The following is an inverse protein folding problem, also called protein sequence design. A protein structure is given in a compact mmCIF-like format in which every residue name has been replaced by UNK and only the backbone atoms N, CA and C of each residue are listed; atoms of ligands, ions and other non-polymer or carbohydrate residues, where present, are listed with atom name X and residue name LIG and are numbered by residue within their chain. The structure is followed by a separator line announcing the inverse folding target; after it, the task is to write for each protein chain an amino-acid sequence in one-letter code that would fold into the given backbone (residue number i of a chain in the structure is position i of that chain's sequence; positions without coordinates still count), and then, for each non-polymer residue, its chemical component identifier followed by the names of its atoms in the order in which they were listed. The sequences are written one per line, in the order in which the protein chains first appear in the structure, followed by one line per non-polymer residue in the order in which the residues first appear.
data_IF_706352165372
#
_entry.id   IF_706352165372
#
_cell.length_a   1.000
_cell.length_b   1.000
_cell.length_c   1.000
_cell.angle_alpha   90.00
_cell.angle_beta   90.00
_cell.angle_gamma   90.00
#
_symmetry.space_group_name_H-M   'P 1'
#
loop_
_entity.id
_entity.type
_entity.pdbx_description
1 polymer ?
#
# COMPACT_ATOMS: atom_id res chain seq x y z
N UNK A 1 -31.07 -11.55 3.25
CA UNK A 1 -29.82 -11.60 3.36
C UNK A 1 -28.89 -10.40 2.03
N UNK A 2 -27.85 -10.07 3.81
CA UNK A 2 -26.96 -9.07 3.43
C UNK A 2 -26.43 -9.38 1.71
N UNK A 3 -25.77 -8.45 1.11
CA UNK A 3 -24.70 -9.00 0.03
C UNK A 3 -23.24 -9.49 0.95
N UNK A 4 -22.76 -10.14 0.20
CA UNK A 4 -21.27 -10.72 0.67
C UNK A 4 -20.51 -9.15 0.98
N UNK A 5 -20.55 -7.96 0.13
CA UNK A 5 -19.92 -7.11 -0.04
C UNK A 5 -20.30 -6.11 1.36
N UNK A 6 -21.58 -6.41 1.77
CA UNK A 6 -22.09 -5.79 2.89
C UNK A 6 -21.36 -6.40 4.31
N UNK A 7 -21.64 -7.48 4.09
CA UNK A 7 -21.13 -8.31 5.70
C UNK A 7 -19.31 -8.05 5.49
N UNK A 8 -18.65 -7.80 4.47
CA UNK A 8 -16.85 -6.95 4.36
C UNK A 8 -17.04 -6.07 4.75
N UNK A 9 -17.93 -4.69 4.75
CA UNK A 9 -17.97 -3.95 5.39
C UNK A 9 -17.85 -3.74 6.90
N UNK A 10 -18.97 -4.52 7.04
CA UNK A 10 -19.06 -4.76 8.58
C UNK A 10 -17.62 -5.86 8.92
N UNK A 11 -17.06 -5.74 8.37
CA UNK A 11 -15.67 -6.69 9.15
C UNK A 11 -14.34 -5.84 9.14
N UNK A 12 -14.84 -4.82 8.15
CA UNK A 12 -13.67 -3.89 8.13
C UNK A 12 -14.60 -2.78 9.01
N UNK A 13 -15.15 -2.50 9.21
CA UNK A 13 -16.08 -1.53 10.53
C UNK A 13 -16.61 -2.07 11.65
N UNK A 14 -16.53 -2.94 12.00
CA UNK A 14 -17.27 -3.66 12.95
C UNK A 14 -17.41 -2.59 14.84
N UNK A 15 -18.45 -2.63 14.82
CA UNK A 15 -19.46 -2.29 16.43
C UNK A 15 -18.53 -3.46 17.87
N UNK A 16 -18.56 -4.53 17.09
CA UNK A 16 -17.98 -5.45 18.05
C UNK A 16 -17.13 -7.00 17.38
N UNK A 17 -16.15 -6.99 18.19
CA UNK A 17 -15.26 -8.09 18.29
C UNK A 17 -15.18 -9.10 18.73
N UNK A 18 -15.27 -10.12 18.53
CA UNK A 18 -15.14 -11.34 19.39
C UNK A 18 -13.30 -12.00 18.88
N UNK A 19 -13.04 -12.14 19.89
CA UNK A 19 -11.50 -13.05 19.49
C UNK A 19 -11.12 -14.46 19.75
N UNK A 20 -11.50 -15.43 19.07
CA UNK A 20 -11.71 -16.88 19.46
C UNK A 20 -10.25 -17.70 19.53
N UNK A 21 -10.08 -18.05 20.67
CA UNK A 21 -8.46 -18.52 20.89
C UNK A 21 -8.01 -17.39 21.62
N UNK A 22 -8.90 -16.17 22.15
CA UNK A 22 -7.94 -15.28 22.94
C UNK A 22 -7.09 -15.81 24.52
N UNK A 23 -6.00 -15.36 24.68
CA UNK A 23 -5.06 -16.02 25.67
C UNK A 23 -4.30 -14.69 26.51
N UNK A 24 -4.28 -15.08 27.93
CA UNK A 24 -3.38 -14.35 28.76
C UNK A 24 -1.43 -14.76 28.20
N UNK A 25 -1.52 -16.20 27.72
CA UNK A 25 -0.39 -16.34 27.06
C UNK A 25 0.70 -15.90 26.24
N UNK A 26 1.58 -14.85 26.89
CA UNK A 26 2.28 -14.21 25.29
C UNK A 26 3.06 -15.25 24.27
N UNK A 27 3.03 -16.34 24.83
CA UNK A 27 3.51 -18.08 23.45
C UNK A 27 2.39 -17.87 22.76
N UNK A 28 1.31 -17.16 22.34
CA UNK A 28 -0.12 -17.73 22.26
C UNK A 28 -0.06 -16.71 20.93
N UNK A 29 -0.30 -16.88 19.78
CA UNK A 29 -0.99 -15.48 18.91
C UNK A 29 -2.24 -15.27 19.48
N UNK A 30 -3.41 -15.73 19.89
CA UNK A 30 -4.21 -15.17 20.61
C UNK A 30 -4.33 -13.79 21.90
N UNK A 31 -2.94 -14.32 22.39
CA UNK A 31 -2.42 -13.06 23.36
C UNK A 31 -2.06 -11.86 22.48
N UNK A 32 -1.35 -12.02 21.00
CA UNK A 32 -0.84 -10.80 20.68
C UNK A 32 -2.05 -10.24 19.98
N UNK A 33 -3.28 -10.93 19.01
CA UNK A 33 -4.68 -10.33 18.93
C UNK A 33 -5.06 -9.64 19.96
N UNK A 34 -5.32 -9.63 20.98
CA UNK A 34 -6.10 -9.16 22.16
C UNK A 34 -5.48 -7.94 22.45
N UNK A 35 -3.59 -8.07 22.40
CA UNK A 35 -2.96 -7.14 22.72
C UNK A 35 -3.29 -5.67 21.30
N UNK A 36 -2.90 -6.26 19.83
CA UNK A 36 -3.41 -5.68 19.02
C UNK A 36 -4.65 -5.14 18.91
N UNK A 37 -5.72 -4.90 19.31
CA UNK A 37 -6.96 -4.53 19.75
C UNK A 37 -7.14 -3.74 20.51
N UNK A 38 -7.14 -3.90 21.96
CA UNK A 38 -6.86 -3.16 23.20
C UNK A 38 -5.55 -2.26 23.48
N UNK A 39 -4.04 -2.76 22.73
CA UNK A 39 -3.70 -1.38 22.61
C UNK A 39 -3.22 -0.30 21.08
N UNK A 40 -4.23 -0.82 20.15
CA UNK A 40 -4.44 -0.02 19.19
C UNK A 40 -5.28 0.81 19.12
N UNK A 41 -6.02 0.97 20.05
CA UNK A 41 -7.10 1.82 20.54
C UNK A 41 -8.44 1.68 19.82
N UNK A 42 -8.78 0.22 19.74
CA UNK A 42 -9.97 -0.35 19.10
C UNK A 42 -10.98 0.50 19.79
N UNK A 43 -12.03 1.45 19.80
CA UNK A 43 -13.24 1.71 20.25
C UNK A 43 -14.69 0.53 20.24
N UNK A 44 -14.77 0.07 20.00
CA UNK A 44 -16.06 -1.01 19.62
C UNK A 44 -15.52 -2.69 20.85
N UNK A 45 -16.87 -3.10 20.97
CA UNK A 45 -16.83 -3.90 22.25
C UNK A 45 -16.06 -5.23 21.76
N UNK A 46 -15.72 -5.30 22.67
CA UNK A 46 -14.66 -7.03 22.56
C UNK A 46 -15.29 -8.20 23.37
N UNK A 47 -14.94 -9.20 22.98
CA UNK A 47 -15.11 -10.61 23.33
C UNK A 47 -14.62 -11.67 23.36
N UNK A 48 -13.76 -11.46 24.29
CA UNK A 48 -12.38 -12.42 24.57
C UNK A 48 -12.92 -14.40 24.87
N UNK A 49 -13.31 -14.79 23.69
CA UNK A 49 -13.61 -16.62 24.09
C UNK A 49 -12.34 -17.04 24.13
N UNK A 50 -12.24 -17.95 25.79
CA UNK A 50 -11.42 -18.66 26.52
C UNK A 50 -12.44 -19.53 27.27
N UNK A 51 -12.45 -20.86 26.97
CA UNK A 51 -12.88 -21.74 28.28
C UNK A 51 -12.39 -21.65 29.42
N UNK A 52 -11.40 -21.26 29.90
CA UNK A 52 -10.42 -21.36 31.37
C UNK A 52 -10.25 -20.32 31.67
N UNK A 53 -10.62 -19.28 31.30
CA UNK A 53 -10.57 -17.79 31.62
C UNK A 53 -11.78 -17.01 31.92
N UNK A 54 -12.11 -16.11 32.84
CA UNK A 54 -12.95 -15.22 33.08
C UNK A 54 -13.58 -13.68 32.87
N UNK A 55 -11.71 -13.33 32.63
CA UNK A 55 -11.50 -12.35 32.05
C UNK A 55 -10.01 -12.15 31.39
N UNK A 56 -9.85 -11.50 30.62
CA UNK A 56 -8.74 -11.18 29.40
C UNK A 56 -8.57 -9.75 29.38
N UNK A 57 -7.50 -9.06 29.32
CA UNK A 57 -6.95 -7.54 29.18
C UNK A 57 -7.93 -6.59 29.57
N UNK A 58 -8.67 -7.04 30.82
CA UNK A 58 -9.66 -5.83 31.66
C UNK A 58 -11.01 -6.26 30.79
N UNK A 59 -11.06 -7.24 30.33
CA UNK A 59 -12.15 -7.55 29.41
C UNK A 59 -12.76 -8.73 29.57
N UNK A 60 -14.15 -8.64 30.30
CA UNK A 60 -15.20 -10.32 30.41
C UNK A 60 -15.05 -11.23 29.43
N UNK A 61 -13.91 -12.48 29.61
CA UNK A 61 -14.05 -13.62 28.54
C UNK A 61 -15.55 -14.45 28.74
N UNK A 62 -15.43 -15.09 27.85
CA UNK A 62 -16.57 -16.70 27.46
C UNK A 62 -15.99 -17.44 27.14
N UNK A 63 -16.44 -18.84 27.25
CA UNK A 63 -16.53 -20.12 27.41
C UNK A 63 -16.60 -20.51 26.05
N UNK A 64 -17.14 -19.71 25.41
CA UNK A 64 -17.94 -20.28 23.64
C UNK A 64 -18.50 -18.52 23.05
N UNK A 65 -18.54 -18.48 22.04
CA UNK A 65 -18.73 -17.42 21.04
C UNK A 65 -20.13 -17.44 21.16
N UNK A 66 -21.46 -18.74 21.92
CA UNK A 66 -22.84 -18.64 21.80
C UNK A 66 -22.93 -18.27 23.28
N UNK A 67 -22.44 -18.02 23.93
CA UNK A 67 -22.25 -17.45 25.28
C UNK A 67 -22.34 -16.09 25.56
N UNK A 68 -21.88 -15.31 24.02
CA UNK A 68 -22.01 -13.55 24.42
C UNK A 68 -23.52 -13.22 24.35
N UNK A 69 -23.70 -12.41 25.29
CA UNK A 69 -25.09 -12.01 24.99
C UNK A 69 -25.57 -10.96 24.01
N UNK A 70 -24.70 -10.35 23.18
CA UNK A 70 -24.67 -9.24 22.27
C UNK A 70 -24.54 -9.53 21.00
N UNK A 71 -24.65 -8.81 19.69
CA UNK A 71 -24.23 -9.27 18.43
C UNK A 71 -22.96 -9.31 18.47
N UNK A 72 -22.30 -9.84 17.44
CA UNK A 72 -20.60 -10.23 17.34
C UNK A 72 -20.62 -9.50 15.48
N UNK A 73 -19.97 -8.51 15.47
CA UNK A 73 -19.78 -8.69 13.54
C UNK A 73 -19.28 -8.95 13.41
N UNK A 74 -17.56 -9.16 13.86
CA UNK A 74 -16.54 -9.79 13.48
C UNK A 74 -16.08 -10.93 14.48
N UNK A 75 -15.10 -11.82 13.96
CA UNK A 75 -14.76 -13.02 14.89
C UNK A 75 -13.61 -13.15 14.12
N UNK A 76 -12.42 -12.90 14.99
CA UNK A 76 -10.84 -13.67 14.51
C UNK A 76 -10.54 -14.55 15.25
N UNK A 77 -10.12 -15.73 14.45
CA UNK A 77 -10.16 -16.95 15.33
C UNK A 77 -8.36 -17.43 15.20
N UNK A 78 -7.98 -18.09 16.37
CA UNK A 78 -6.86 -18.39 16.50
C UNK A 78 -6.87 -19.60 17.28
N UNK A 79 -7.32 -20.87 16.64
CA UNK A 79 -7.30 -22.03 17.47
C UNK A 79 -6.67 -22.97 16.23
N UNK A 80 -6.19 -24.59 16.85
CA UNK A 80 -5.85 -25.13 16.12
C UNK A 80 -6.92 -25.35 14.92
N UNK A 81 -6.50 -26.03 13.67
CA UNK A 81 -7.36 -25.89 12.68
C UNK A 81 -8.76 -27.27 12.11
N UNK A 82 -8.36 -28.43 13.25
CA UNK A 82 -9.48 -29.64 13.27
C UNK A 82 -10.66 -28.42 14.33
N UNK A 83 -10.48 -27.96 15.57
CA UNK A 83 -11.54 -27.17 15.65
C UNK A 83 -11.99 -26.33 14.85
N UNK A 84 -11.49 -25.83 13.59
CA UNK A 84 -12.74 -24.55 12.90
C UNK A 84 -13.74 -24.33 12.56
N UNK A 85 -14.27 -26.27 11.84
CA UNK A 85 -15.69 -26.06 11.76
C UNK A 85 -16.69 -26.13 12.33
N UNK A 86 -16.34 -26.26 13.51
CA UNK A 86 -17.23 -25.93 14.61
C UNK A 86 -17.48 -24.38 15.25
N UNK A 87 -16.26 -24.08 15.13
CA UNK A 87 -16.19 -22.63 15.17
C UNK A 87 -17.12 -21.74 14.34
N UNK A 88 -17.05 -22.26 13.06
CA UNK A 88 -17.69 -21.19 11.60
C UNK A 88 -19.20 -21.78 12.21
N UNK A 89 -19.60 -22.74 12.67
CA UNK A 89 -21.09 -23.59 12.84
C UNK A 89 -21.72 -22.69 14.19
N UNK A 90 -20.41 -22.01 15.11
CA UNK A 90 -21.06 -20.93 15.93
C UNK A 90 -21.14 -19.64 15.54
N UNK A 91 -20.32 -19.48 14.33
CA UNK A 91 -20.38 -18.13 13.74
C UNK A 91 -21.74 -17.89 13.28
N UNK A 92 -22.38 -18.69 12.28
CA UNK A 92 -23.05 -19.17 11.68
C UNK A 92 -24.18 -19.04 12.16
N UNK A 93 -24.57 -19.34 13.79
CA UNK A 93 -25.57 -19.46 14.50
C UNK A 93 -25.53 -17.95 15.24
N UNK A 94 -24.34 -17.72 15.50
CA UNK A 94 -24.38 -16.05 16.26
C UNK A 94 -24.66 -15.24 15.60
N UNK A 95 -24.80 -15.13 13.96
CA UNK A 95 -25.03 -14.10 13.05
C UNK A 95 -23.78 -13.08 12.78
N UNK A 96 -22.66 -14.16 13.23
CA UNK A 96 -21.21 -12.84 13.24
C UNK A 96 -21.16 -12.35 11.01
N UNK A 97 -20.70 -11.50 11.19
CA UNK A 97 -20.77 -10.72 9.59
C UNK A 97 -19.66 -11.18 9.00
N UNK A 98 -18.49 -11.10 9.16
CA UNK A 98 -17.40 -11.78 8.88
C UNK A 98 -16.32 -12.62 9.79
N UNK A 99 -14.97 -12.99 8.75
CA UNK A 99 -14.22 -13.88 9.87
C UNK A 99 -12.82 -13.53 9.21
N UNK A 100 -12.17 -13.34 10.11
CA UNK A 100 -10.43 -13.01 10.24
C UNK A 100 -9.66 -14.28 10.88
N UNK A 101 -9.69 -15.64 9.84
CA UNK A 101 -9.27 -16.50 10.01
C UNK A 101 -7.55 -16.74 10.24
N UNK A 102 -6.47 -16.54 11.42
CA UNK A 102 -5.64 -16.47 11.22
C UNK A 102 -4.84 -17.80 11.42
N UNK A 103 -5.38 -18.88 11.92
CA UNK A 103 -5.25 -20.53 11.81
C UNK A 103 -4.84 -20.78 10.35
N UNK A 104 -3.30 -21.64 10.37
CA UNK A 104 -2.78 -22.67 9.79
C UNK A 104 -3.09 -23.87 9.80
N UNK A 105 -2.59 -25.21 8.83
CA UNK A 105 -2.96 -26.25 8.85
C UNK A 105 -3.73 -26.74 7.69
N UNK A 106 -3.71 -26.34 6.80
CA UNK A 106 -4.87 -26.25 6.12
C UNK A 106 -4.37 -26.54 4.38
N UNK A 107 -4.73 -25.93 2.86
CA UNK A 107 -4.31 -26.25 1.69
C UNK A 107 -2.61 -26.13 1.57
N UNK A 108 -2.18 -25.26 2.03
CA UNK A 108 -0.51 -24.68 2.40
C UNK A 108 0.33 -26.09 2.65
N UNK A 109 -0.42 -26.91 3.58
CA UNK A 109 0.57 -28.21 4.17
C UNK A 109 0.76 -29.48 3.38
N UNK A 110 -0.06 -29.21 2.36
CA UNK A 110 0.20 -30.47 0.92
C UNK A 110 -0.30 -31.55 1.54
N UNK A 111 -1.43 -31.66 2.23
CA UNK A 111 -2.14 -33.40 2.33
C UNK A 111 -3.54 -33.19 2.00
N UNK A 112 -3.90 -34.38 1.69
CA UNK A 112 -5.55 -34.79 1.83
C UNK A 112 -5.99 -33.93 2.75
N UNK A 113 -5.90 -33.94 3.96
CA UNK A 113 -6.53 -33.50 5.12
C UNK A 113 -6.92 -32.07 5.28
N UNK A 114 -5.80 -31.56 5.27
CA UNK A 114 -5.20 -29.92 5.00
C UNK A 114 -6.44 -29.29 3.59
N UNK A 115 -6.28 -30.18 2.49
CA UNK A 115 -7.17 -29.81 1.32
C UNK A 115 -8.79 -30.34 1.95
N UNK A 116 -9.02 -30.72 2.49
CA UNK A 116 -10.30 -31.15 2.84
C UNK A 116 -11.11 -30.63 3.76
N UNK A 117 -10.10 -29.71 4.65
CA UNK A 117 -10.50 -29.18 6.02
C UNK A 117 -10.44 -27.74 4.98
N UNK A 118 -10.28 -27.05 4.32
CA UNK A 118 -10.25 -25.82 3.72
C UNK A 118 -11.41 -25.87 2.94
N UNK A 119 -11.61 -27.10 1.79
CA UNK A 119 -13.19 -27.17 1.22
C UNK A 119 -14.13 -27.17 2.37
N UNK A 120 -13.86 -28.04 3.69
CA UNK A 120 -15.19 -28.12 4.57
C UNK A 120 -15.46 -26.32 4.98
N UNK A 121 -14.77 -25.43 5.67
CA UNK A 121 -14.53 -24.00 5.86
C UNK A 121 -15.28 -23.28 5.12
N UNK A 122 -14.63 -23.35 3.61
CA UNK A 122 -14.96 -22.40 2.84
C UNK A 122 -16.82 -23.03 1.96
N UNK A 123 -17.10 -24.36 2.19
CA UNK A 123 -18.01 -24.26 2.05
C UNK A 123 -19.50 -24.38 3.32
N UNK A 124 -18.98 -24.09 4.73
CA UNK A 124 -19.27 -23.91 5.65
C UNK A 124 -19.34 -22.01 5.54
N UNK A 125 -18.96 -20.89 5.44
CA UNK A 125 -18.48 -19.80 5.12
C UNK A 125 -19.70 -19.53 3.87
N UNK A 126 -19.49 -20.18 2.76
CA UNK A 126 -20.53 -19.91 1.50
C UNK A 126 -22.10 -19.90 2.08
N UNK A 127 -22.36 -21.53 2.68
CA UNK A 127 -23.73 -21.72 3.07
C UNK A 127 -24.37 -20.66 4.09
N UNK A 128 -22.93 -20.00 4.93
CA UNK A 128 -23.47 -18.78 5.95
C UNK A 128 -23.90 -17.50 5.31
N UNK A 129 -23.38 -17.22 4.23
CA UNK A 129 -22.99 -15.88 3.38
C UNK A 129 -21.84 -15.09 4.20
N UNK A 130 -20.84 -15.81 4.86
CA UNK A 130 -19.86 -15.12 5.41
C UNK A 130 -18.22 -14.95 4.95
N UNK A 131 -18.46 -13.60 4.69
CA UNK A 131 -16.52 -13.33 4.16
C UNK A 131 -15.50 -13.85 5.29
N UNK A 132 -14.81 -14.53 4.36
CA UNK A 132 -13.32 -14.49 5.44
C UNK A 132 -11.96 -14.52 4.97
N UNK A 133 -11.50 -13.45 5.67
CA UNK A 133 -10.76 -13.13 5.26
C UNK A 133 -8.93 -14.43 6.24
N UNK A 134 -8.49 -15.28 5.10
CA UNK A 134 -7.58 -16.40 5.49
C UNK A 134 -8.45 -17.67 4.47
N UNK A 135 -7.95 -18.81 5.45
CA UNK A 135 -6.94 -19.42 6.29
C UNK A 135 -5.31 -18.56 6.17
N UNK A 136 -4.74 -19.02 7.38
CA UNK A 136 -3.42 -19.03 7.26
C UNK A 136 -2.78 -18.04 6.67
N UNK A 137 -3.31 -16.95 7.60
CA UNK A 137 -2.97 -15.19 7.55
C UNK A 137 -2.51 -14.05 8.82
N UNK A 138 -1.74 -13.51 8.82
CA UNK A 138 -1.64 -12.44 9.95
C UNK A 138 -2.63 -11.86 10.37
N UNK A 139 -4.06 -11.45 9.48
CA UNK A 139 -4.96 -10.74 10.28
C UNK A 139 -5.24 -9.77 9.17
N UNK A 140 -5.72 -8.90 9.04
CA UNK A 140 -6.01 -7.65 8.73
C UNK A 140 -6.30 -6.49 9.53
N UNK A 141 -5.98 -5.25 9.05
CA UNK A 141 -5.96 -3.75 9.80
C UNK A 141 -6.62 -2.72 8.76
N UNK A 142 -7.26 -2.09 9.58
CA UNK A 142 -8.14 -0.81 9.07
C UNK A 142 -7.64 0.49 10.03
N UNK A 143 -6.57 0.92 9.60
CA UNK A 143 -5.79 2.05 10.63
C UNK A 143 -7.26 3.38 10.91
N UNK A 144 -7.69 3.47 9.88
CA UNK A 144 -8.81 4.49 9.78
C UNK A 144 -10.09 4.34 10.92
N UNK A 145 -10.23 2.98 11.36
CA UNK A 145 -11.40 2.42 12.27
C UNK A 145 -10.56 2.07 13.68
N UNK A 146 -9.36 2.29 13.64
CA UNK A 146 -8.31 1.44 14.92
C UNK A 146 -8.46 0.07 14.87
N UNK A 147 -8.80 -0.43 13.60
CA UNK A 147 -9.03 -1.93 13.96
C UNK A 147 -7.81 -2.74 13.91
N UNK A 148 -7.18 -3.22 14.49
CA UNK A 148 -5.91 -4.22 13.96
C UNK A 148 -5.99 -5.64 14.74
N UNK A 149 -6.91 -6.42 14.15
CA UNK A 149 -7.27 -7.59 13.62
C UNK A 149 -6.42 -8.36 13.06
N UNK A 150 -4.83 -8.45 14.07
CA UNK A 150 -3.82 -9.21 13.54
C UNK A 150 -2.90 -9.90 14.79
N UNK A 151 -2.32 -10.63 14.62
CA UNK A 151 -1.51 -10.82 15.51
C UNK A 151 -0.05 -10.14 15.68
N UNK A 152 -0.06 -8.88 14.71
CA UNK A 152 0.99 -7.43 14.71
C UNK A 152 0.58 -6.56 15.61
N UNK A 153 0.70 -6.09 16.52
CA UNK A 153 0.61 -4.54 17.62
C UNK A 153 1.37 -3.75 16.86
N UNK A 154 2.13 -4.19 16.37
CA UNK A 154 3.09 -3.30 15.31
C UNK A 154 2.26 -2.54 14.11
N UNK A 155 1.45 -2.65 13.68
CA UNK A 155 0.77 -2.48 12.76
C UNK A 155 -0.02 -1.00 12.90
N UNK A 156 -0.18 -0.93 14.50
CA UNK A 156 -0.94 0.28 14.67
C UNK A 156 -0.26 1.48 15.10
N UNK A 157 0.98 1.45 14.82
CA UNK A 157 2.00 2.50 14.47
C UNK A 157 2.10 3.01 13.62
N UNK A 158 1.80 2.45 12.25
CA UNK A 158 1.82 3.35 10.49
C UNK A 158 0.75 4.25 10.50
N UNK A 159 1.24 5.19 9.76
CA UNK A 159 0.13 6.50 10.38
C UNK A 159 -0.94 6.06 9.25
N UNK A 160 -2.52 6.60 9.44
CA UNK A 160 -3.46 6.44 8.44
C UNK A 160 -3.13 7.36 7.42
N UNK A 161 -3.48 6.28 6.06
CA UNK A 161 -3.33 7.61 4.82
C UNK A 161 -3.98 6.90 4.01
N UNK A 162 -3.75 6.88 2.43
CA UNK A 162 -5.08 6.30 1.36
C UNK A 162 -5.04 5.19 0.55
N UNK A 163 -3.14 4.18 0.68
CA UNK A 163 -2.91 3.60 0.42
C UNK A 163 -3.46 1.90 1.47
N UNK A 164 -4.19 0.95 0.59
CA UNK A 164 -4.60 -0.04 0.89
C UNK A 164 -3.23 -1.27 0.22
N UNK A 165 -3.00 -2.11 1.04
CA UNK A 165 -2.31 -3.31 0.87
C UNK A 165 -2.95 -4.30 0.61
N UNK A 166 -3.44 -5.25 0.03
CA UNK A 166 -3.58 -6.59 -0.49
C UNK A 166 -2.35 -7.42 -0.55
N UNK A 167 -2.26 -8.64 0.58
CA UNK A 167 -0.97 -9.19 0.34
C UNK A 167 -1.15 -10.56 0.50
N UNK A 168 -0.57 -11.39 -0.29
CA UNK A 168 -0.97 -12.82 -0.24
C UNK A 168 0.42 -13.92 0.78
N UNK A 169 1.02 -13.01 1.04
CA UNK A 169 2.16 -13.11 2.30
C UNK A 169 2.54 -12.43 3.45
N UNK A 170 2.18 -13.01 4.38
CA UNK A 170 2.29 -12.52 5.56
C UNK A 170 4.14 -12.12 5.87
N UNK A 171 4.87 -12.21 5.72
CA UNK A 171 6.42 -11.90 5.42
C UNK A 171 6.09 -10.45 4.58
N UNK A 172 6.03 -10.13 3.25
CA UNK A 172 5.98 -9.28 2.79
C UNK A 172 5.00 -8.27 2.99
N UNK A 173 4.48 -8.45 3.97
CA UNK A 173 3.07 -7.55 4.26
C UNK A 173 3.94 -6.31 5.76
N UNK A 174 4.40 -7.85 6.40
CA UNK A 174 5.33 -7.15 7.53
C UNK A 174 6.55 -6.34 7.17
N UNK A 175 7.18 -6.48 6.10
CA UNK A 175 8.47 -5.71 5.62
C UNK A 175 7.93 -4.48 4.60
N UNK A 176 6.85 -4.52 4.34
CA UNK A 176 6.02 -3.06 3.47
C UNK A 176 5.45 -2.60 4.60
N UNK A 177 4.66 -2.87 5.37
CA UNK A 177 4.61 -2.29 6.68
C UNK A 177 5.56 -1.04 7.58
N UNK A 178 6.88 -1.64 7.39
CA UNK A 178 8.03 -1.46 8.79
C UNK A 178 8.26 -0.62 7.56
N UNK A 179 8.70 -0.84 6.41
CA UNK A 179 9.35 0.33 5.57
C UNK A 179 8.15 1.62 5.84
N UNK A 180 6.79 1.17 5.49
CA UNK A 180 5.94 2.34 5.80
C UNK A 180 6.14 3.15 6.91
N UNK A 181 6.50 2.68 7.82
CA UNK A 181 6.44 3.50 9.40
C UNK A 181 7.99 4.11 9.33
N UNK A 182 9.26 3.63 8.71
CA UNK A 182 10.38 4.00 8.67
C UNK A 182 10.25 5.46 7.71
N UNK A 183 9.66 5.18 6.80
CA UNK A 183 9.78 6.08 5.11
C UNK A 183 8.55 7.01 5.46
N UNK A 184 7.28 7.19 6.55
CA UNK A 184 6.53 7.90 7.45
C UNK A 184 5.32 7.49 5.79
N UNK A 185 5.62 6.98 5.59
CA UNK A 185 4.53 6.75 4.29
C UNK A 185 2.95 5.71 4.92
N UNK A 186 1.94 6.53 5.30
CA UNK A 186 0.62 6.27 5.76
C UNK A 186 0.09 4.83 4.47
N UNK A 187 -0.26 4.34 5.41
CA UNK A 187 -1.60 3.38 5.09
C UNK A 187 -3.00 3.44 5.30
N UNK A 188 -3.79 2.83 4.44
CA UNK A 188 -5.64 2.75 5.16
C UNK A 188 -5.58 1.24 5.91
N UNK A 189 -5.54 0.80 4.84
CA UNK A 189 -5.86 -1.20 5.15
C UNK A 189 -4.31 -1.94 4.51
N UNK A 190 -4.32 -2.65 5.88
CA UNK A 190 -3.33 -3.90 5.57
C UNK A 190 -4.22 -5.19 5.50
N UNK A 191 -4.16 -5.91 4.24
CA UNK A 191 -5.01 -7.24 4.61
C UNK A 191 -4.27 -8.44 3.95
N UNK A 192 -3.67 -9.16 4.71
CA UNK A 192 -3.49 -10.78 4.65
C UNK A 192 -4.76 -11.84 4.34
N UNK A 193 -4.13 -12.03 2.76
CA UNK A 193 -5.68 -12.59 2.27
C UNK A 193 -5.51 -14.32 2.26
N UNK A 194 -3.66 -14.59 2.80
CA UNK A 194 -3.27 -16.14 2.80
C UNK A 194 -3.31 -16.61 1.81
N UNK A 195 -4.86 -17.82 2.39
CA UNK A 195 -4.88 -19.02 1.62
C UNK A 195 -6.44 -19.01 0.52
N UNK A 196 -6.91 -18.00 0.82
CA UNK A 196 -8.30 -17.41 -0.03
C UNK A 196 -8.96 -18.39 0.10
N UNK A 197 -9.83 -18.76 1.25
CA UNK A 197 -11.03 -19.96 1.34
C UNK A 197 -11.85 -19.75 0.47
N UNK A 198 -12.70 -17.72 0.36
CA UNK A 198 -13.73 -17.99 0.30
C UNK A 198 -13.62 -16.09 -0.36
N UNK A 199 -12.76 -15.59 -0.03
CA UNK A 199 -12.51 -14.10 0.03
C UNK A 199 -11.44 -13.66 -1.24
N UNK A 200 -11.39 -13.72 -2.46
CA UNK A 200 -10.19 -13.61 -2.99
C UNK A 200 -9.46 -11.85 -3.35
N UNK A 201 -8.59 -11.64 -4.14
CA UNK A 201 -8.32 -10.24 -4.57
C UNK A 201 -9.06 -9.83 -5.37
N UNK A 202 -10.43 -10.67 -6.10
CA UNK A 202 -10.93 -9.79 -6.67
C UNK A 202 -12.34 -8.95 -5.66
N UNK A 203 -12.73 -9.89 -4.35
CA UNK A 203 -13.53 -9.38 -3.51
C UNK A 203 -12.96 -8.03 -3.15
N UNK A 204 -11.80 -8.44 -3.17
CA UNK A 204 -11.15 -7.07 -2.28
C UNK A 204 -10.44 -5.74 -3.22
N UNK A 205 -10.63 -6.20 -4.60
CA UNK A 205 -10.89 -4.94 -5.41
C UNK A 205 -11.55 -4.45 -5.54
N UNK A 206 -13.00 -4.76 -5.35
CA UNK A 206 -14.40 -4.59 -5.76
C UNK A 206 -14.69 -3.54 -4.74
N UNK A 207 -14.34 -4.60 -3.13
CA UNK A 207 -14.78 -3.91 -1.94
C UNK A 207 -13.73 -2.00 -2.01
N UNK A 208 -12.30 -2.33 -2.31
CA UNK A 208 -11.42 -1.28 -1.97
C UNK A 208 -11.77 -0.17 -3.27
N UNK A 209 -12.67 -0.44 -4.36
CA UNK A 209 -13.23 0.60 -5.40
C UNK A 209 -14.07 1.48 -4.92
N UNK A 210 -14.96 1.07 -4.04
CA UNK A 210 -15.95 1.53 -3.42
C UNK A 210 -15.86 1.84 -1.85
N UNK A 211 -14.65 1.71 -1.81
CA UNK A 211 -14.09 2.42 -0.32
C UNK A 211 -13.67 3.85 -0.31
N UNK A 212 -13.97 4.99 -0.02
CA UNK A 212 -13.80 6.39 -0.06
C UNK A 212 -12.44 6.26 0.60
N UNK A 213 -11.89 6.19 1.54
CA UNK A 213 -10.85 5.91 2.34
C UNK A 213 -9.77 5.61 1.57
N UNK A 214 -9.94 4.61 0.61
CA UNK A 214 -8.66 4.21 0.17
C UNK A 214 -8.63 4.71 -1.25
N UNK A 215 -7.34 5.38 -1.84
CA UNK A 215 -6.97 6.08 -3.04
C UNK A 215 -6.29 5.23 -3.77
N UNK A 216 -5.58 3.85 -3.13
CA UNK A 216 -4.76 3.43 -4.10
C UNK A 216 -4.59 1.74 -3.28
N UNK A 217 -4.50 1.18 -4.60
CA UNK A 217 -4.66 -0.47 -4.18
C UNK A 217 -3.10 -0.82 -4.01
N UNK A 218 -2.82 -1.31 -3.45
CA UNK A 218 -1.11 -2.46 -3.88
C UNK A 218 -1.22 -3.35 -3.66
N UNK A 219 -0.51 -4.79 -4.38
CA UNK A 219 -1.27 -5.63 -4.62
C UNK A 219 0.57 -6.23 -4.34
N UNK A 220 0.42 -7.46 -3.71
CA UNK A 220 1.59 -8.35 -3.39
C UNK A 220 0.84 -9.76 -3.89
N UNK A 221 1.51 -10.49 -4.95
CA UNK A 221 0.86 -11.40 -5.39
C UNK A 221 1.81 -12.64 -6.02
N UNK A 222 1.42 -13.42 -5.73
CA UNK A 222 2.48 -14.92 -5.43
C UNK A 222 1.78 -15.72 -7.02
N UNK A 223 0.48 -16.07 -6.79
CA UNK A 223 -0.65 -16.82 -7.87
C UNK A 223 -1.74 -16.48 -7.16
N UNK A 224 -2.83 -16.52 -8.05
CA UNK A 224 -4.11 -17.09 -7.86
C UNK A 224 -4.50 -18.31 -8.21
N UNK A 225 -5.84 -18.49 -7.81
CA UNK A 225 -6.69 -19.99 -8.86
C UNK A 225 -7.53 -19.12 -9.74
N UNK A 226 -8.26 -18.58 -9.52
CA UNK A 226 -8.65 -17.76 -10.96
C UNK A 226 -8.59 -16.53 -11.14
N UNK A 227 -7.30 -16.59 -12.07
CA UNK A 227 -6.93 -15.30 -12.65
C UNK A 227 -7.81 -14.40 -13.22
N UNK A 228 -8.73 -14.80 -13.77
CA UNK A 228 -9.87 -14.28 -15.15
C UNK A 228 -10.59 -13.33 -13.68
N UNK A 229 -11.16 -13.87 -12.72
CA UNK A 229 -11.65 -12.67 -11.72
C UNK A 229 -10.80 -11.91 -11.72
N UNK A 230 -9.52 -12.13 -11.14
CA UNK A 230 -8.61 -10.53 -10.72
C UNK A 230 -8.61 -9.80 -11.97
N UNK A 231 -8.40 -10.01 -12.84
CA UNK A 231 -8.30 -9.62 -14.08
C UNK A 231 -9.66 -8.73 -14.57
N UNK A 232 -10.79 -9.18 -14.51
CA UNK A 232 -11.80 -8.51 -14.70
C UNK A 232 -12.15 -7.89 -13.51
N UNK A 233 -12.40 -8.28 -12.54
CA UNK A 233 -12.31 -6.73 -11.36
C UNK A 233 -11.21 -5.64 -11.35
N UNK A 234 -10.29 -6.04 -11.52
CA UNK A 234 -9.45 -4.59 -11.85
C UNK A 234 -9.42 -3.72 -13.28
N UNK A 235 -10.14 -4.58 -13.80
CA UNK A 235 -10.87 -3.45 -15.08
C UNK A 235 -11.99 -2.98 -14.87
N UNK A 236 -12.88 -3.40 -14.06
CA UNK A 236 -13.74 -2.63 -13.35
C UNK A 236 -13.39 -1.87 -12.68
N UNK A 237 -12.54 -1.80 -12.03
CA UNK A 237 -11.86 -0.72 -11.04
C UNK A 237 -10.69 0.20 -11.96
N UNK A 238 -10.61 -0.14 -13.00
CA UNK A 238 -9.36 0.69 -14.09
C UNK A 238 -10.26 2.85 -14.15
N UNK A 239 -9.15 3.36 -13.51
CA UNK A 239 -9.68 4.83 -13.75
C UNK A 239 -10.63 5.43 -12.59
N UNK A 240 -10.87 4.25 -11.58
CA UNK A 240 -11.56 4.77 -10.41
C UNK A 240 -10.83 4.72 -9.55
N UNK A 241 -9.67 3.89 -9.39
CA UNK A 241 -8.92 3.83 -8.65
C UNK A 241 -7.52 2.77 -9.00
N UNK A 242 -6.55 3.63 -8.03
CA UNK A 242 -5.08 3.31 -8.98
C UNK A 242 -4.57 2.14 -8.10
N UNK A 243 -3.77 0.95 -9.06
CA UNK A 243 -3.88 -0.57 -8.71
C UNK A 243 -2.40 -0.71 -8.97
N UNK A 244 -1.35 -0.59 -7.97
CA UNK A 244 0.03 -1.39 -8.31
C UNK A 244 0.24 -2.55 -7.60
N UNK A 245 0.86 -3.59 -8.85
CA UNK A 245 0.71 -4.96 -8.49
C UNK A 245 2.54 -5.01 -8.36
N UNK A 246 3.10 -6.27 -7.29
CA UNK A 246 4.49 -6.68 -7.38
C UNK A 246 3.87 -8.11 -7.25
N UNK A 247 4.45 -8.85 -8.45
CA UNK A 247 3.88 -10.08 -8.65
C UNK A 247 5.61 -11.12 -8.59
N UNK A 248 5.11 -11.85 -7.58
CA UNK A 248 6.56 -12.72 -7.27
C UNK A 248 6.47 -13.94 -8.28
N UNK A 249 7.64 -14.54 -8.41
CA UNK A 249 7.55 -16.43 -8.96
C UNK A 249 8.76 -15.90 -10.39
N UNK A 250 9.35 -14.63 -10.63
CA UNK A 250 10.18 -14.51 -11.79
C UNK A 250 10.44 -15.99 -12.26
N UNK A 251 11.66 -17.00 -11.38
CA UNK A 251 12.48 -17.78 -11.95
C UNK A 251 11.79 -18.82 -11.63
N UNK A 252 12.10 -19.40 -12.31
CA UNK A 252 11.23 -21.19 -12.33
C UNK A 252 11.63 -22.14 -11.11
N UNK A 253 12.32 -22.05 -10.48
CA UNK A 253 12.27 -22.07 -8.90
C UNK A 253 11.77 -21.30 -8.23
N UNK A 254 11.32 -20.22 -8.28
CA UNK A 254 10.60 -19.25 -7.27
C UNK A 254 9.10 -19.25 -7.62
N UNK A 255 8.49 -20.09 -8.55
CA UNK A 255 7.59 -20.30 -9.29
C UNK A 255 7.07 -21.78 -9.17
N UNK A 256 7.84 -22.28 -8.61
CA UNK A 256 7.77 -23.69 -7.83
C UNK A 256 7.16 -23.45 -6.81
N UNK A 257 8.23 -23.05 -5.89
CA UNK A 257 8.03 -22.71 -3.96
C UNK A 257 6.88 -22.18 -4.06
N UNK A 258 6.22 -21.39 -4.60
CA UNK A 258 5.14 -20.75 -4.41
C UNK A 258 3.68 -22.04 -4.59
N UNK A 259 3.88 -22.96 -5.04
CA UNK A 259 3.11 -23.74 -5.69
C UNK A 259 3.31 -23.98 -4.02
N UNK A 260 4.44 -24.49 -3.22
CA UNK A 260 4.52 -25.19 -2.16
C UNK A 260 4.23 -24.50 -0.82
N UNK A 261 4.11 -23.08 -0.89
CA UNK A 261 4.05 -22.19 -0.17
C UNK A 261 2.67 -21.89 0.46
N UNK A 262 1.49 -21.60 -0.91
CA UNK A 262 0.49 -21.51 -0.22
C UNK A 262 -0.66 -22.28 -1.36
N UNK A 263 -0.38 -23.05 -2.34
CA UNK A 263 -1.43 -24.39 -2.06
C UNK A 263 -1.88 -23.70 -4.04
N UNK A 264 -1.66 -22.73 -4.06
CA UNK A 264 -1.87 -21.83 -5.55
C UNK A 264 -1.78 -22.13 -6.56
N UNK A 265 -1.87 -22.06 -8.10
CA UNK A 265 -1.66 -22.35 -9.36
C UNK A 265 -0.47 -21.34 -9.67
N UNK A 266 0.44 -21.06 -9.38
CA UNK A 266 1.67 -20.70 -9.77
C UNK A 266 1.70 -20.81 -11.33
N UNK A 267 1.21 -19.16 -12.19
CA UNK A 267 1.03 -19.16 -13.34
C UNK A 267 2.46 -18.18 -14.34
N UNK A 268 3.01 -18.43 -15.08
CA UNK A 268 3.70 -17.62 -15.95
C UNK A 268 3.92 -16.62 -15.72
N UNK A 269 4.94 -15.97 -14.80
CA UNK A 269 5.09 -14.45 -14.61
C UNK A 269 5.00 -13.53 -15.76
N UNK A 270 5.39 -13.75 -16.92
CA UNK A 270 5.34 -13.01 -18.34
C UNK A 270 3.59 -12.91 -18.77
N UNK A 271 2.95 -13.96 -18.55
CA UNK A 271 1.54 -14.18 -18.71
C UNK A 271 0.55 -13.14 -17.41
N UNK A 272 0.99 -12.80 -16.31
CA UNK A 272 0.40 -12.13 -15.26
C UNK A 272 1.06 -10.86 -16.24
N UNK A 273 1.64 -10.46 -16.11
CA UNK A 273 2.36 -9.19 -16.66
C UNK A 273 1.34 -8.52 -17.93
N UNK A 274 1.78 -9.38 -18.50
CA UNK A 274 0.59 -9.06 -19.81
C UNK A 274 -1.46 -8.68 -19.86
N UNK A 275 -1.58 -10.05 -18.72
CA UNK A 275 -2.73 -10.03 -18.30
C UNK A 275 -2.55 -8.59 -17.51
N UNK A 276 -2.04 -8.18 -16.67
CA UNK A 276 -1.94 -6.82 -15.18
C UNK A 276 -2.10 -5.75 -16.65
N UNK A 277 -0.94 -5.48 -17.58
CA UNK A 277 -1.32 -4.35 -18.57
C UNK A 277 -2.43 -4.14 -19.52
N UNK A 278 -3.12 -5.33 -19.64
CA UNK A 278 -4.35 -5.68 -20.35
C UNK A 278 -5.41 -5.20 -19.32
N UNK A 279 -5.17 -5.64 -18.33
CA UNK A 279 -6.27 -4.59 -16.90
C UNK A 279 -6.41 -3.07 -16.17
N UNK A 280 -5.40 -2.74 -16.63
CA UNK A 280 -4.70 -1.37 -16.27
C UNK A 280 -4.07 -1.32 -15.15
N UNK A 281 -3.23 -2.40 -14.57
CA UNK A 281 -2.17 -2.75 -13.42
C UNK A 281 -1.68 -2.13 -13.51
N UNK A 282 -0.92 -0.86 -12.79
CA UNK A 282 0.72 -1.12 -13.03
C UNK A 282 1.41 -2.11 -12.30
N UNK A 283 2.11 -3.17 -13.13
CA UNK A 283 3.40 -4.42 -12.28
C UNK A 283 4.78 -3.14 -12.19
N UNK A 284 5.21 -3.62 -10.96
CA UNK A 284 6.51 -3.37 -10.52
C UNK A 284 6.89 -4.48 -10.30
N UNK A 285 8.11 -3.96 -9.62
CA UNK A 285 9.87 -5.40 -9.87
C UNK A 285 9.69 -5.46 -8.48
N UNK A 286 9.83 -5.06 -7.37
CA UNK A 286 10.33 -5.35 -6.11
C UNK A 286 9.14 -4.13 -4.82
N UNK A 287 8.94 -4.79 -3.66
CA UNK A 287 8.49 -3.88 -2.55
C UNK A 287 8.85 -2.94 -2.13
N UNK A 288 9.40 -2.19 -2.31
CA UNK A 288 10.28 -1.27 -2.68
C UNK A 288 9.53 -0.28 -3.45
N UNK A 289 9.95 -0.48 -4.67
CA UNK A 289 8.92 0.29 -5.53
C UNK A 289 7.71 -0.06 -5.94
N UNK A 290 7.15 -1.16 -4.99
CA UNK A 290 5.68 -1.18 -4.90
C UNK A 290 5.15 0.45 -3.62
N UNK A 291 5.63 0.11 -2.97
CA UNK A 291 5.56 1.32 -1.85
C UNK A 291 6.09 2.57 -2.51
N UNK A 292 6.80 3.29 -3.23
CA UNK A 292 7.23 3.93 -3.78
C UNK A 292 6.03 4.43 -4.64
N UNK A 293 5.80 3.65 -5.86
CA UNK A 293 4.74 3.65 -6.57
C UNK A 293 3.38 3.83 -5.92
N UNK A 294 3.64 3.34 -4.72
CA UNK A 294 1.45 3.68 -4.36
C UNK A 294 2.12 5.02 -3.48
N UNK A 295 3.42 5.20 -2.42
CA UNK A 295 3.18 6.81 -2.67
C UNK A 295 3.06 7.77 -3.76
N UNK A 296 3.38 7.43 -4.68
CA UNK A 296 3.46 8.61 -5.64
C UNK A 296 1.74 8.79 -5.82
N UNK A 297 1.16 7.80 -6.23
CA UNK A 297 0.04 7.64 -7.04
C UNK A 297 -1.50 7.87 -5.52
N UNK A 298 -1.07 8.26 -4.38
CA UNK A 298 -1.92 8.83 -3.23
C UNK A 298 -1.36 10.15 -3.35
N UNK A 299 -0.28 10.54 -2.92
CA UNK A 299 0.49 12.11 -3.12
C UNK A 299 0.25 12.98 -3.96
N UNK A 300 0.44 12.57 -5.70
CA UNK A 300 0.42 13.27 -6.68
C UNK A 300 -0.37 12.73 -7.77
N UNK A 301 -0.82 14.44 -8.51
CA UNK A 301 -1.70 13.91 -9.91
C UNK A 301 -1.40 13.06 -10.33
N UNK A 302 -1.45 12.64 -11.34
CA UNK A 302 -1.07 12.34 -12.72
C UNK A 302 -0.86 12.94 -14.11
N UNK A 303 0.07 12.71 -14.24
CA UNK A 303 1.13 13.67 -15.30
C UNK A 303 0.38 13.55 -16.69
N UNK A 304 -0.28 14.73 -17.19
CA UNK A 304 -0.78 15.15 -18.65
C UNK A 304 -0.02 14.34 -19.67
N UNK A 305 1.38 14.83 -19.36
CA UNK A 305 2.34 14.40 -20.78
C UNK A 305 3.80 13.83 -20.13
N UNK A 306 4.90 13.42 -20.78
CA UNK A 306 5.98 13.16 -20.38
C UNK A 306 6.83 14.15 -20.24
N UNK A 307 6.46 15.50 -20.50
CA UNK A 307 7.72 15.77 -20.72
C UNK A 307 8.51 16.74 -19.28
N UNK A 308 9.28 16.49 -18.92
CA UNK A 308 9.93 16.61 -16.83
C UNK A 308 10.65 17.45 -17.34
N UNK A 309 11.03 18.63 -16.24
CA UNK A 309 12.08 19.17 -15.54
C UNK A 309 12.67 18.67 -14.04
N UNK A 310 13.78 18.06 -14.69
CA UNK A 310 15.07 17.63 -13.53
C UNK A 310 15.65 19.08 -12.97
N UNK A 311 15.74 18.96 -11.33
CA UNK A 311 16.04 20.70 -10.95
C UNK A 311 16.37 19.99 -9.90
N UNK A 312 18.69 20.65 -9.89
CA UNK A 312 18.74 19.05 -8.92
C UNK A 312 20.17 20.18 -8.40
N UNK A 313 20.53 20.41 -7.50
CA UNK A 313 21.50 21.07 -6.84
C UNK A 313 23.19 20.81 -6.78
N UNK A 314 23.27 19.33 -7.47
CA UNK A 314 24.55 19.39 -8.40
C UNK A 314 24.56 18.37 -9.59
N UNK A 315 25.19 18.89 -10.25
CA UNK A 315 25.39 17.65 -11.33
C UNK A 315 25.15 15.80 -11.48
N UNK A 316 25.67 15.43 -10.16
CA UNK A 316 25.83 13.70 -10.04
C UNK A 316 23.97 13.50 -9.66
N UNK A 317 23.48 13.61 -8.85
CA UNK A 317 21.76 13.24 -8.58
C UNK A 317 20.83 13.68 -10.00
N UNK A 318 20.89 14.83 -10.60
CA UNK A 318 20.24 15.08 -11.80
C UNK A 318 20.91 14.09 -12.75
N UNK A 319 21.74 14.17 -13.22
CA UNK A 319 22.34 12.83 -14.32
C UNK A 319 21.68 11.27 -14.20
N UNK A 320 21.76 11.17 -13.00
CA UNK A 320 21.14 10.30 -12.40
C UNK A 320 19.23 9.88 -12.10
N UNK A 321 18.95 10.98 -11.75
CA UNK A 321 17.54 11.11 -12.29
C UNK A 321 17.65 11.27 -13.92
N UNK A 322 18.11 12.03 -14.24
CA UNK A 322 17.38 11.93 -16.10
C UNK A 322 17.87 10.47 -16.60
N UNK A 323 18.57 9.79 -16.44
CA UNK A 323 18.87 7.96 -16.51
C UNK A 323 17.65 7.34 -16.25
N UNK A 324 16.91 7.42 -15.29
CA UNK A 324 15.84 6.59 -15.20
C UNK A 324 14.78 7.06 -15.38
N UNK A 325 14.37 8.77 -15.69
CA UNK A 325 13.59 9.30 -16.40
C UNK A 325 13.56 9.16 -17.86
N UNK A 326 14.30 8.86 -18.37
CA UNK A 326 14.37 7.94 -19.98
C UNK A 326 13.84 6.67 -20.26
N UNK A 327 14.49 5.57 -19.13
CA UNK A 327 14.52 4.66 -18.65
C UNK A 327 12.55 3.95 -18.60
N UNK A 328 12.05 5.74 -18.30
CA UNK A 328 10.72 5.23 -18.13
C UNK A 328 10.07 5.32 -18.80
N UNK A 329 10.15 5.93 -19.61
CA UNK A 329 9.53 7.36 -21.35
C UNK A 329 9.21 7.97 -20.90
N UNK A 330 9.72 8.84 -19.66
CA UNK A 330 9.73 10.82 -20.06
C UNK A 330 10.73 11.42 -20.39
N UNK A 331 10.44 11.85 -21.19
CA UNK A 331 11.71 13.08 -21.78
C UNK A 331 11.81 14.75 -21.20
N UNK A 332 13.14 14.89 -21.13
CA UNK A 332 13.62 16.35 -20.50
C UNK A 332 13.24 17.47 -21.41
N UNK A 333 12.25 18.07 -20.86
CA UNK A 333 11.43 19.66 -20.68
C UNK A 333 12.20 20.48 -21.70
N UNK A 334 12.03 20.75 -23.16
CA UNK A 334 12.63 22.08 -23.07
C UNK A 334 11.94 23.21 -23.04
N UNK A 335 12.89 23.83 -22.30
CA UNK A 335 12.32 25.15 -21.46
C UNK A 335 11.29 26.01 -22.42
N UNK A 336 10.28 27.29 -21.94
CA UNK A 336 9.76 27.91 -22.85
C UNK A 336 11.12 29.05 -22.96
N UNK A 337 11.28 30.22 -23.75
CA UNK A 337 12.49 31.53 -23.53
C UNK A 337 12.27 32.09 -22.54
N UNK A 338 10.83 32.56 -21.97
CA UNK A 338 10.59 33.05 -20.66
C UNK A 338 11.20 32.20 -19.33
N UNK A 339 11.02 31.30 -19.40
CA UNK A 339 11.26 30.20 -18.19
C UNK A 339 12.84 30.14 -18.34
N UNK A 340 13.82 29.75 -19.20
CA UNK A 340 15.35 29.62 -19.84
C UNK A 340 16.06 31.58 -19.12
N UNK A 341 15.43 32.09 -19.51
CA UNK A 341 16.01 33.83 -19.44
C UNK A 341 15.59 34.21 -17.70
N UNK A 342 14.03 33.31 -17.11
CA UNK A 342 14.49 33.25 -15.31
C UNK A 342 15.62 32.49 -14.49
N UNK A 343 15.80 31.55 -15.19
CA UNK A 343 16.89 30.39 -14.60
C UNK A 343 18.31 30.99 -15.20
N UNK A 344 18.76 31.78 -15.69
CA UNK A 344 19.75 32.02 -16.46
C UNK A 344 20.32 33.21 -15.35
N UNK A 345 19.23 33.87 -14.94
CA UNK A 345 18.92 35.22 -14.52
C UNK A 345 19.72 34.81 -12.59
N UNK A 346 19.13 33.55 -12.28
CA UNK A 346 18.93 33.26 -10.96
C UNK A 346 20.15 33.07 -10.37
N UNK A 347 20.83 32.03 -12.08
CA UNK A 347 22.15 31.20 -11.61
C UNK A 347 23.06 32.51 -12.24
N UNK A 348 24.47 31.94 -10.85
CA UNK A 348 25.47 32.55 -12.03
C UNK A 348 26.35 31.99 -13.59
N UNK A 349 26.30 33.51 -14.26
CA UNK A 349 26.86 32.96 -15.61
C UNK A 349 28.41 31.67 -15.83
N UNK A 350 27.71 31.11 -15.35
CA UNK A 350 29.48 29.87 -15.43
C UNK A 350 29.14 28.79 -16.50
N UNK A 351 27.71 28.50 -16.88
CA UNK A 351 27.42 27.82 -18.24
C UNK A 351 26.10 28.28 -17.98
N UNK A 352 25.57 27.88 -19.87
CA UNK A 352 23.98 27.75 -19.74
C UNK A 352 23.37 26.56 -18.81
N UNK A 353 22.21 26.81 -18.40
CA UNK A 353 21.57 25.51 -17.48
C UNK A 353 20.66 25.50 -18.36
N UNK A 354 20.47 24.87 -19.32
CA UNK A 354 19.13 23.89 -19.49
C UNK A 354 18.76 22.87 -18.74
N UNK A 355 17.87 21.65 -19.10
CA UNK A 355 17.15 20.34 -18.52
C UNK A 355 17.87 19.63 -18.49
N UNK A 356 18.64 19.06 -17.31
CA UNK A 356 18.61 19.25 -16.41
C UNK A 356 19.41 20.43 -15.85
N UNK A 357 18.82 20.98 -14.98
CA UNK A 357 18.77 21.99 -14.46
C UNK A 357 19.76 21.84 -13.36
N UNK A 358 21.34 21.79 -13.71
CA UNK A 358 22.47 21.75 -12.30
C UNK A 358 22.61 23.53 -11.81
N UNK A 359 21.97 23.85 -10.61
CA UNK A 359 22.46 24.93 -10.23
C UNK A 359 23.59 25.25 -9.68
N UNK A 360 24.43 24.73 -9.74
CA UNK A 360 25.79 24.64 -9.14
C UNK A 360 25.75 25.70 -7.31
N UNK A 361 27.07 26.60 -7.26
CA UNK A 361 26.53 27.03 -5.99
C UNK A 361 25.64 28.17 -6.04
N UNK A 362 24.57 28.44 -7.09
CA UNK A 362 23.49 29.32 -6.14
C UNK A 362 22.45 28.35 -5.70
N UNK A 363 22.77 27.17 -5.40
CA UNK A 363 21.72 26.26 -4.89
C UNK A 363 21.84 26.63 -3.15
N UNK A 364 23.11 27.09 -2.57
CA UNK A 364 23.12 27.72 -1.15
C UNK A 364 22.20 29.29 -0.79
N UNK A 365 21.58 29.92 -1.82
CA UNK A 365 20.72 30.93 -2.07
C UNK A 365 19.58 30.04 -2.24
N UNK A 366 18.48 30.53 -1.20
CA UNK A 366 17.50 30.22 -1.04
C UNK A 366 16.13 30.90 -1.91
N UNK A 367 16.70 31.97 -2.27
CA UNK A 367 16.30 32.66 -3.45
C UNK A 367 16.33 32.38 -4.93
N UNK A 368 17.46 31.89 -5.12
CA UNK A 368 17.92 31.36 -6.78
C UNK A 368 16.94 30.01 -6.46
N UNK A 369 16.73 28.93 -5.42
CA UNK A 369 16.31 27.63 -5.63
C UNK A 369 14.95 27.46 -5.92
N UNK A 370 14.23 28.94 -5.22
CA UNK A 370 12.64 29.03 -5.21
C UNK A 370 12.37 29.51 -6.59
N UNK A 371 13.48 30.42 -7.31
CA UNK A 371 13.19 30.72 -8.61
C UNK A 371 13.01 30.00 -9.90
N UNK A 372 14.13 29.54 -9.72
CA UNK A 372 13.93 28.30 -10.79
C UNK A 372 13.08 27.17 -10.13
N UNK A 373 12.75 26.61 -9.42
CA UNK A 373 11.43 25.67 -9.19
C UNK A 373 10.06 26.60 -9.36
N UNK A 374 10.08 27.68 -9.18
CA UNK A 374 9.17 28.47 -9.48
C UNK A 374 8.80 28.46 -11.41
N UNK A 375 10.03 28.87 -11.68
CA UNK A 375 9.89 28.84 -13.02
C UNK A 375 10.01 27.74 -13.45
N UNK A 376 10.35 26.36 -13.46
CA UNK A 376 10.65 25.42 -14.28
C UNK A 376 8.32 25.08 -14.06
N UNK A 377 8.39 24.77 -12.57
CA UNK A 377 6.17 24.55 -12.18
C UNK A 377 5.49 25.49 -13.34
N UNK A 378 5.86 26.98 -13.44
CA UNK A 378 5.15 27.48 -14.38
C UNK A 378 5.11 27.36 -15.52
N UNK A 379 6.43 26.10 -16.45
CA UNK A 379 6.72 26.39 -17.55
C UNK A 379 5.62 25.16 -18.31
N UNK A 380 4.64 25.79 -18.97
CA UNK A 380 3.37 25.07 -19.99
C UNK A 380 3.80 23.64 -20.51
N UNK A 381 5.43 23.79 -20.96
CA UNK A 381 6.05 22.81 -21.56
C UNK A 381 6.69 21.89 -20.74
N UNK A 382 6.29 21.72 -19.18
CA UNK A 382 6.71 20.63 -17.98
C UNK A 382 5.08 20.35 -17.80
N UNK A 383 5.79 19.23 -17.74
CA UNK A 383 3.95 18.22 -17.07
C UNK A 383 4.38 17.68 -15.66
N UNK A 384 5.89 17.44 -15.26
CA UNK A 384 6.24 17.15 -14.16
C UNK A 384 7.81 17.33 -13.91
N UNK A 385 7.77 17.19 -12.11
CA UNK A 385 9.45 17.71 -12.10
C UNK A 385 9.76 17.01 -11.18
N UNK A 386 11.04 16.81 -11.32
CA UNK A 386 11.93 15.90 -10.59
C UNK A 386 12.99 16.79 -9.71
N UNK A 387 12.95 16.84 -8.09
CA UNK A 387 14.11 17.95 -7.69
C UNK A 387 14.29 17.30 -6.80
N UNK A 388 16.03 17.51 -6.96
CA UNK A 388 17.36 16.54 -6.51
C UNK A 388 17.88 17.52 -5.33
N UNK A 389 18.15 17.27 -4.09
CA UNK A 389 19.27 18.43 -3.38
C UNK A 389 19.88 17.32 -2.43
N UNK A 390 21.10 17.38 -2.21
CA UNK A 390 21.77 16.55 -1.28
C UNK A 390 22.02 18.07 -0.25
N UNK A 391 22.40 17.66 0.77
CA UNK A 391 22.89 18.49 2.04
C UNK A 391 24.18 18.62 1.93
N UNK A 392 24.52 20.26 2.05
CA UNK A 392 25.60 20.88 2.07
C UNK A 392 25.69 21.52 3.77
N UNK A 393 26.14 22.05 4.09
CA UNK A 393 26.57 23.17 5.42
C UNK A 393 26.20 24.23 4.99
N UNK A 394 26.80 24.78 3.67
CA UNK A 394 26.02 26.17 3.54
C UNK A 394 24.57 26.00 2.54
N UNK A 395 23.51 24.80 2.80
CA UNK A 395 22.20 25.22 1.91
C UNK A 395 21.10 24.76 3.08
N UNK A 396 21.59 24.97 4.26
CA UNK A 396 20.66 24.08 5.60
C UNK A 396 19.56 24.65 4.81
N UNK A 397 19.21 26.16 5.08
CA UNK A 397 17.50 26.62 4.56
C UNK A 397 17.18 25.94 3.42
N UNK A 398 18.04 25.17 2.59
CA UNK A 398 16.88 25.04 0.79
C UNK A 398 15.87 24.20 1.30
N UNK A 399 15.11 23.80 2.36
CA UNK A 399 14.11 22.92 2.08
C UNK A 399 13.01 23.98 2.92
N UNK A 400 13.39 25.09 3.83
CA UNK A 400 12.29 25.45 3.91
C UNK A 400 11.85 26.70 2.91
N UNK A 401 13.15 26.79 2.36
CA UNK A 401 12.90 27.87 0.91
C UNK A 401 11.67 26.85 -0.01
N UNK A 402 12.04 25.86 -0.75
CA UNK A 402 11.32 24.73 -1.18
C UNK A 402 10.11 24.73 -0.82
N UNK A 403 10.04 24.56 0.31
CA UNK A 403 8.26 24.67 1.11
C UNK A 403 7.19 25.50 0.76
N UNK A 404 7.83 26.82 0.96
CA UNK A 404 7.11 28.03 0.58
C UNK A 404 6.69 27.97 -0.59
N UNK A 405 7.33 27.77 -1.99
CA UNK A 405 6.87 27.36 -3.11
C UNK A 405 6.24 25.84 -3.76
N UNK A 406 7.25 24.65 -2.91
CA UNK A 406 6.02 23.68 -3.44
C UNK A 406 4.62 23.66 -3.05
N UNK A 407 4.30 24.00 -1.39
CA UNK A 407 3.15 24.00 -0.54
C UNK A 407 2.23 24.49 -1.83
N UNK A 408 2.36 26.42 -1.71
CA UNK A 408 1.86 26.84 -2.56
C UNK A 408 1.27 26.45 -4.14
N UNK A 409 2.45 25.66 -4.37
CA UNK A 409 1.71 25.50 -5.98
C UNK A 409 1.01 23.62 -5.57
N UNK A 410 1.29 23.66 -4.79
CA UNK A 410 -0.03 22.15 -4.60
C UNK A 410 -0.39 21.17 -5.19
N UNK A 411 0.68 20.86 -5.64
CA UNK A 411 0.71 19.46 -6.34
C UNK A 411 -0.11 20.23 -7.62
N UNK A 412 -0.17 20.77 -8.96
CA UNK A 412 -1.13 21.10 -10.03
C UNK A 412 -0.20 20.58 -10.77
N UNK A 413 0.74 20.22 -10.93
CA UNK A 413 1.62 19.12 -11.89
C UNK A 413 2.46 18.11 -11.06
N UNK A 414 2.80 16.53 -11.10
CA UNK A 414 3.20 16.24 -10.04
C UNK A 414 4.78 16.38 -9.51
N UNK A 415 4.85 16.48 -8.86
CA UNK A 415 6.81 16.85 -7.87
C UNK A 415 6.86 15.99 -7.25
N UNK A 416 8.31 15.10 -7.58
CA UNK A 416 8.94 14.09 -7.24
C UNK A 416 10.41 14.55 -6.03
N UNK A 417 10.58 14.27 -5.04
CA UNK A 417 12.01 14.72 -4.31
C UNK A 417 12.65 13.86 -4.15
N UNK A 418 14.27 14.16 -3.73
CA UNK A 418 15.03 13.61 -3.31
C UNK A 418 16.06 14.42 -2.60
N UNK A 419 15.62 14.91 -1.47
CA UNK A 419 15.88 15.66 -0.37
C UNK A 419 16.66 14.90 0.59
N UNK A 420 18.28 14.40 0.31
CA UNK A 420 18.92 13.76 1.12
C UNK A 420 19.72 14.78 1.95
N UNK A 421 19.34 13.87 3.14
CA UNK A 421 20.25 15.37 4.60
C UNK A 421 20.65 13.82 5.42
N UNK A 422 22.07 14.13 6.35
CA UNK A 422 22.04 13.21 7.60
C UNK A 422 20.75 13.63 8.01
N UNK A 423 20.71 12.23 9.44
CA UNK A 423 19.39 12.27 9.97
C UNK A 423 19.34 13.37 10.69
N UNK A 424 18.09 13.48 11.51
CA UNK A 424 17.34 15.15 11.71
C UNK A 424 17.97 16.24 11.03
N UNK A 425 18.38 16.26 9.66
CA UNK A 425 18.42 17.96 9.29
C UNK A 425 17.57 17.45 8.40
N UNK A 426 17.02 18.62 8.08
CA UNK A 426 15.64 18.70 7.17
C UNK A 426 14.50 18.01 7.39
N UNK A 427 14.59 16.81 8.98
CA UNK A 427 13.58 16.22 8.98
C UNK A 427 11.81 16.74 8.56
N UNK A 428 11.97 17.99 9.71
CA UNK A 428 10.85 18.30 9.95
C UNK A 428 10.15 19.55 8.61
N UNK A 429 11.21 20.12 7.95
CA UNK A 429 10.55 20.47 6.22
C UNK A 429 10.17 19.73 5.39
N UNK A 430 11.18 18.10 5.73
CA UNK A 430 10.65 17.23 4.68
C UNK A 430 9.54 16.66 5.03
N UNK A 431 9.18 16.44 6.45
CA UNK A 431 7.87 15.71 7.05
C UNK A 431 6.82 17.01 6.58
N UNK A 432 7.36 18.11 6.71
CA UNK A 432 6.09 19.47 6.30
C UNK A 432 5.82 19.30 4.71
N UNK A 433 6.58 19.07 3.68
CA UNK A 433 6.47 19.02 2.53
C UNK A 433 5.70 17.64 2.09
N UNK A 434 6.33 16.35 2.58
CA UNK A 434 5.18 15.18 2.70
C UNK A 434 3.67 15.46 3.27
N UNK A 435 3.25 15.66 4.21
CA UNK A 435 2.25 16.51 4.70
C UNK A 435 0.92 17.46 3.55
N UNK A 436 2.02 17.97 2.83
CA UNK A 436 1.63 18.70 1.81
C UNK A 436 1.20 18.47 0.34
N UNK A 437 1.88 16.98 0.36
CA UNK A 437 1.19 16.28 -0.77
C UNK A 437 2.62 16.42 -1.78
N UNK A 438 3.71 16.17 -1.24
CA UNK A 438 5.22 16.48 -2.15
C UNK A 438 6.42 14.91 -1.42
N UNK A 439 6.01 14.37 -2.24
CA UNK A 439 6.79 12.99 -1.76
C UNK A 439 8.27 13.15 -1.64
N UNK A 440 9.04 12.85 -0.65
CA UNK A 440 10.55 12.32 -0.92
C UNK A 440 10.76 11.21 -0.75
N UNK A 441 11.87 10.72 -1.71
CA UNK A 441 12.43 9.63 -1.59
C UNK A 441 13.82 9.34 -1.44
N UNK A 442 14.48 8.93 -0.93
CA UNK A 442 16.01 8.77 -0.35
C UNK A 442 17.01 8.37 -1.46
N UNK A 443 16.62 8.25 -2.59
CA UNK A 443 17.66 8.74 -4.57
C UNK A 443 17.26 9.36 -5.07
N UNK A 444 18.02 9.64 -6.21
CA UNK A 444 17.41 10.34 -7.46
C UNK A 444 16.33 9.46 -8.01
N UNK A 445 17.21 8.52 -7.96
CA UNK A 445 16.51 7.22 -8.89
C UNK A 445 15.50 6.83 -8.66
N UNK A 446 15.11 6.34 -7.10
CA UNK A 446 13.72 6.43 -6.68
C UNK A 446 12.77 7.69 -7.05
N UNK A 447 12.98 8.85 -6.88
CA UNK A 447 12.30 9.68 -7.01
C UNK A 447 11.83 10.06 -8.80
N UNK A 448 12.66 9.92 -9.81
CA UNK A 448 12.68 10.04 -10.81
C UNK A 448 11.15 8.41 -11.50
N UNK A 449 11.92 7.48 -10.90
CA UNK A 449 10.73 6.49 -11.04
C UNK A 449 9.69 6.20 -10.45
N UNK A 450 9.46 7.31 -9.04
CA UNK A 450 8.37 7.14 -9.15
C UNK A 450 7.39 8.22 -10.00
N UNK A 451 7.86 9.31 -10.40
CA UNK A 451 7.34 10.11 -11.62
C UNK A 451 7.33 9.65 -12.83
N UNK A 452 7.82 8.56 -13.17
CA UNK A 452 7.69 7.56 -14.24
C UNK A 452 6.64 6.68 -14.05
N UNK A 453 6.33 5.82 -12.81
CA UNK A 453 5.39 4.83 -12.65
C UNK A 453 3.81 5.93 -12.93
N UNK A 454 4.19 7.34 -12.79
CA UNK A 454 2.78 7.72 -12.63
C UNK A 454 2.10 8.08 -13.66
N UNK A 455 3.53 8.54 -14.58
CA UNK A 455 3.49 8.38 -16.44
C UNK A 455 2.97 6.79 -17.01
N UNK A 456 3.44 6.05 -16.32
CA UNK A 456 3.19 4.28 -16.81
C UNK A 456 1.80 3.76 -16.42
N UNK A 457 1.07 4.50 -15.49
CA UNK A 457 -0.31 4.80 -14.85
C UNK A 457 -1.18 5.42 -15.58
N UNK A 458 -0.67 6.55 -16.29
CA UNK A 458 -1.65 7.36 -17.25
C UNK A 458 -1.73 6.74 -18.56
N UNK A 459 -0.58 5.82 -18.71
CA UNK A 459 -0.57 5.10 -20.51
C UNK A 459 -1.39 3.77 -19.98
N UNK A 460 -1.45 3.39 -18.80
CA UNK A 460 -2.30 2.34 -18.69
C UNK A 460 -3.62 2.43 -18.40
N UNK A 461 -3.98 3.72 -17.98
CA UNK A 461 -5.69 4.23 -18.09
C UNK A 461 -6.05 4.73 -19.43
N UNK A 462 -5.65 5.65 -20.43
CA UNK A 462 -5.62 6.20 -21.31
C UNK A 462 -5.95 4.69 -22.25
N UNK A 463 -5.25 3.55 -22.57
CA UNK A 463 -5.40 2.80 -23.38
C UNK A 463 -7.28 2.19 -23.52
N UNK A 464 -7.50 2.13 -22.52
CA UNK A 464 -8.42 1.45 -22.19
C UNK A 464 -9.96 2.31 -22.77
N UNK A 465 -9.70 3.62 -22.44
CA UNK A 465 -10.47 4.52 -23.28
C UNK A 465 -10.63 4.82 -24.80
N UNK A 466 -9.84 4.46 -25.08
CA UNK A 466 -9.77 3.92 -27.04
C UNK A 466 -10.44 2.70 -27.43
N UNK A 467 -10.35 1.65 -26.69
CA UNK A 467 -10.99 0.30 -26.90
C UNK A 467 -12.48 -0.08 -26.50
N UNK A 468 -13.16 0.89 -26.22
CA UNK A 468 -14.97 1.35 -25.54
C UNK A 468 -15.54 1.79 -27.04
#
# INVERSE_FOLDING_TARGET
MASKLENLDALFHPQSVAVVGASKNPGKLGFHVMKSLTQGGFEGELYPINPGEDELFGVKAYSSLLNVPHDVDAAIVVLPAMAIPEIFRECAAKGVKGIVLITAGFKEIENELGGRLQDEIAALADEAGIPVIGPNTFGMVNLGASLNASFTPEFSLVKNGGISLISQSGGMAHMLAFIALEENVGLNKIIGVGNRCNIDFADMLEYLANDQSTQVIAMYVEGVDEPRSLMEAAREVRGRKAIAAYKVGRSQVSDQASQYHTGSLAGQYEIYRGAFKQAGVLSVSSLHELLDTAKALDACPIPEGNRVAILSGQAGPGMAASDVCEERGLALATFSSGTQERIERALPPLALRTNPVDMGPAWYSPEAIREVADAALADEKVDGVVLCIAYASANVGAVEALAEVLKVWGQRKPITCCLSAPQEIWREGVASLEEAGVPNYPTPERAAAALGNLWRHRMLTRRGLLDG
#
